data_IF_094125025413
#
_entry.id   IF_094125025413
#
_cell.length_a   1.000
_cell.length_b   1.000
_cell.length_c   1.000
_cell.angle_alpha   90.00
_cell.angle_beta   90.00
_cell.angle_gamma   90.00
#
_symmetry.space_group_name_H-M   'P 1'
#
loop_
_entity.id
_entity.type
_entity.pdbx_description
1 polymer ?
#
# COMPACT_ATOMS: atom_id res chain seq x y z
N UNK A 1 -6.93 2.48 14.92
CA UNK A 1 -5.25 1.42 14.79
C UNK A 1 -5.32 0.88 13.58
N UNK A 2 -3.98 1.30 13.48
CA UNK A 2 -3.33 1.17 11.43
C UNK A 2 -2.91 -0.44 11.48
N UNK A 3 -4.28 -1.87 11.50
CA UNK A 3 -3.61 -2.94 11.06
C UNK A 3 -3.63 -2.91 9.16
N UNK A 4 -2.30 -4.08 9.52
CA UNK A 4 -1.99 -4.65 8.37
C UNK A 4 -3.37 -4.90 7.28
N UNK A 5 -2.85 -4.73 6.05
CA UNK A 5 -4.09 -4.80 4.76
C UNK A 5 -5.41 -3.78 4.57
N UNK A 6 -5.56 -2.63 6.13
CA UNK A 6 -6.35 -2.14 6.06
C UNK A 6 -5.77 -0.23 4.74
N UNK A 7 -6.77 -0.10 4.06
CA UNK A 7 -6.45 0.96 3.06
C UNK A 7 -6.80 2.36 3.85
N UNK A 8 -5.34 3.08 3.48
CA UNK A 8 -5.95 4.46 3.93
C UNK A 8 -6.03 5.59 3.09
N UNK A 9 -6.36 6.48 2.70
CA UNK A 9 -5.40 7.95 2.58
C UNK A 9 -4.47 8.50 2.95
N UNK A 10 -3.30 9.18 2.45
CA UNK A 10 -1.87 8.90 2.83
C UNK A 10 -1.65 10.26 1.83
N UNK A 11 -1.00 11.04 2.22
CA UNK A 11 -0.63 12.52 1.89
C UNK A 11 1.37 11.35 1.80
N UNK A 12 1.44 11.68 0.68
CA UNK A 12 2.91 11.25 -0.29
C UNK A 12 3.52 12.44 -0.34
N UNK A 13 3.19 13.14 -0.53
CA UNK A 13 4.04 14.36 -0.91
C UNK A 13 5.23 14.99 0.67
N UNK A 14 6.09 15.40 0.08
CA UNK A 14 6.50 15.97 -1.25
C UNK A 14 7.28 14.84 -1.65
N UNK A 15 7.52 14.45 -3.40
CA UNK A 15 8.07 13.56 -3.57
C UNK A 15 9.06 14.29 -5.10
N UNK A 16 9.60 12.78 -5.76
CA UNK A 16 10.61 13.27 -6.57
C UNK A 16 10.49 12.63 -8.20
N UNK A 17 10.43 12.80 -8.86
CA UNK A 17 10.30 12.37 -10.20
C UNK A 17 9.12 11.61 -10.47
N UNK A 18 9.42 10.59 -11.03
CA UNK A 18 8.63 8.90 -11.06
C UNK A 18 7.81 8.40 -10.06
N UNK A 19 7.89 9.21 -8.86
CA UNK A 19 7.25 8.36 -7.33
C UNK A 19 6.02 9.04 -7.58
N UNK A 20 5.01 8.03 -6.71
CA UNK A 20 3.44 8.57 -6.77
C UNK A 20 3.33 9.46 -6.14
N UNK A 21 2.27 10.45 -6.40
CA UNK A 21 2.63 11.88 -5.66
C UNK A 21 1.39 12.26 -5.47
N UNK A 22 0.66 13.40 -4.58
CA UNK A 22 -0.08 13.90 -3.87
C UNK A 22 -0.68 13.42 -2.88
N UNK A 23 -2.33 13.03 -2.72
CA UNK A 23 -2.88 12.18 -1.67
C UNK A 23 -3.71 10.81 -2.67
N UNK A 24 -2.76 9.44 -2.23
CA UNK A 24 -3.79 8.71 -2.74
C UNK A 24 -3.88 7.60 -1.79
N UNK A 25 -4.97 6.63 -1.95
CA UNK A 25 -5.26 5.62 -1.71
C UNK A 25 -4.10 4.51 -1.20
N UNK A 26 -3.58 3.90 0.05
CA UNK A 26 -2.30 3.21 -0.31
C UNK A 26 -2.94 2.46 1.09
N UNK A 27 -2.48 1.09 0.61
CA UNK A 27 -2.75 -0.27 1.77
C UNK A 27 -1.19 -0.33 2.45
N UNK A 28 -1.82 -0.83 3.96
CA UNK A 28 -0.39 -0.54 5.11
C UNK A 28 -0.20 -2.45 4.90
N UNK A 29 1.51 -2.37 4.41
CA UNK A 29 1.71 -4.18 4.50
C UNK A 29 2.37 -4.46 5.54
N UNK A 30 3.09 -3.60 6.35
CA UNK A 30 3.59 -3.86 7.08
C UNK A 30 2.97 -5.08 8.51
N UNK A 31 3.57 -5.72 9.35
CA UNK A 31 2.86 -6.48 10.26
C UNK A 31 2.39 -5.54 11.57
N UNK A 32 1.72 -5.99 12.01
CA UNK A 32 1.08 -5.58 12.94
C UNK A 32 1.79 -5.70 14.24
N UNK A 33 2.53 -6.01 14.76
CA UNK A 33 3.75 -6.50 15.50
C UNK A 33 4.62 -4.66 15.49
N UNK A 34 5.01 -4.59 14.29
CA UNK A 34 5.22 -3.25 13.60
C UNK A 34 4.26 -2.04 14.18
N UNK A 35 3.62 -2.28 13.49
CA UNK A 35 2.75 -1.13 13.37
C UNK A 35 1.98 -0.58 14.38
N UNK A 36 1.89 -1.75 15.78
CA UNK A 36 1.43 -1.23 17.01
C UNK A 36 2.52 -0.55 17.78
N UNK A 37 3.91 -0.69 17.97
CA UNK A 37 4.75 -0.41 18.69
C UNK A 37 5.41 1.00 18.29
N UNK A 38 5.75 1.15 16.62
CA UNK A 38 6.29 2.59 16.46
C UNK A 38 5.47 3.88 15.43
N UNK A 39 6.15 4.55 15.49
CA UNK A 39 5.32 5.84 14.58
C UNK A 39 5.43 5.99 13.17
N UNK A 40 5.91 4.87 12.43
CA UNK A 40 5.97 4.62 11.10
C UNK A 40 5.27 3.37 10.80
N UNK A 41 4.71 3.16 8.84
CA UNK A 41 4.09 2.13 8.54
C UNK A 41 4.83 1.83 7.09
N UNK A 42 4.98 1.06 6.72
CA UNK A 42 5.41 0.59 5.51
C UNK A 42 3.78 0.42 5.04
N UNK A 43 4.00 1.55 3.68
CA UNK A 43 2.54 1.17 2.81
C UNK A 43 3.14 1.05 1.12
N UNK A 44 1.75 0.27 0.50
CA UNK A 44 2.23 0.50 -0.69
C UNK A 44 0.79 1.31 -1.66
N UNK A 45 1.13 2.31 -2.50
CA UNK A 45 0.47 3.02 -3.20
C UNK A 45 -0.28 2.26 -4.06
N UNK A 46 -1.40 2.59 -3.94
CA UNK A 46 -2.86 2.33 -5.12
C UNK A 46 -3.37 3.20 -6.14
N UNK A 47 -3.06 2.65 -7.52
CA UNK A 47 -2.84 3.85 -8.29
C UNK A 47 -4.29 3.31 -9.74
N UNK A 48 -5.08 4.21 -10.61
CA UNK A 48 -5.97 3.67 -11.16
C UNK A 48 -5.40 3.64 -12.62
N UNK A 49 -4.17 3.89 -12.40
CA UNK A 49 -3.67 3.73 -13.98
C UNK A 49 -2.58 2.17 -13.84
N UNK A 50 -3.70 1.27 -14.88
CA UNK A 50 -3.08 0.25 -15.17
C UNK A 50 -1.72 -0.24 -15.53
N UNK A 51 -0.83 -0.95 -15.15
CA UNK A 51 0.31 -1.32 -16.13
C UNK A 51 0.64 -3.17 -16.04
N UNK A 52 0.89 -3.92 -16.90
CA UNK A 52 1.29 -4.99 -16.62
C UNK A 52 2.61 -5.85 -16.03
N UNK A 53 3.00 -5.46 -15.19
CA UNK A 53 4.30 -5.42 -14.28
C UNK A 53 3.90 -6.49 -12.97
N UNK A 54 5.01 -7.48 -12.94
CA UNK A 54 4.31 -8.58 -11.70
C UNK A 54 4.42 -7.92 -10.67
N UNK A 55 4.83 -6.77 -10.18
CA UNK A 55 4.85 -5.90 -8.94
C UNK A 55 3.55 -4.84 -8.66
N UNK A 56 2.39 -5.49 -9.22
CA UNK A 56 1.15 -4.74 -9.35
C UNK A 56 0.43 -5.62 -9.39
N UNK A 57 -0.51 -5.49 -8.03
CA UNK A 57 -1.26 -6.55 -8.04
C UNK A 57 -3.08 -5.63 -8.21
N UNK A 58 -3.50 -5.96 -9.06
CA UNK A 58 -5.38 -5.93 -8.87
C UNK A 58 -5.91 -5.84 -7.56
N UNK A 59 -6.24 -4.80 -7.50
CA UNK A 59 -7.27 -4.61 -5.94
C UNK A 59 -8.83 -3.64 -6.31
N UNK A 60 -9.79 -3.90 -5.45
CA UNK A 60 -10.46 -3.16 -5.64
C UNK A 60 -11.08 -1.81 -4.30
N UNK A 61 -10.98 -0.79 -4.23
CA UNK A 61 -11.15 0.04 -3.32
C UNK A 61 -11.99 0.86 -3.57
N UNK A 62 -13.65 0.57 -2.17
CA UNK A 62 -14.99 1.00 -2.22
C UNK A 62 -15.35 0.67 -3.97
N UNK A 63 -15.09 -0.64 -4.40
CA UNK A 63 -16.15 -0.98 -5.52
C UNK A 63 -14.77 -0.70 -7.02
N UNK A 64 -14.21 0.34 -6.89
CA UNK A 64 -13.25 0.76 -8.05
C UNK A 64 -11.58 -0.05 -7.96
N UNK A 65 -11.76 -0.11 -9.74
CA UNK A 65 -10.41 -1.32 -9.91
C UNK A 65 -9.33 0.08 -9.71
N UNK A 66 -8.37 -0.68 -9.20
CA UNK A 66 -7.17 -0.19 -9.03
C UNK A 66 -5.97 -0.97 -8.82
N UNK A 67 -4.58 -0.67 -8.84
CA UNK A 67 -3.04 -1.76 -8.46
C UNK A 67 -2.66 -1.08 -7.87
N UNK A 68 -2.54 -2.12 -6.70
CA UNK A 68 -1.12 -2.02 -5.62
C UNK A 68 -0.17 -2.63 -6.07
N UNK A 69 0.72 -1.02 -5.64
CA UNK A 69 1.95 -0.87 -6.53
C UNK A 69 3.66 -1.12 -5.49
N UNK A 70 3.40 -2.22 -5.83
CA UNK A 70 4.38 -2.47 -4.35
C UNK A 70 6.14 -2.89 -4.62
N UNK A 71 6.27 -2.28 -6.11
CA UNK A 71 7.43 -1.50 -6.38
C UNK A 71 7.93 -0.05 -6.07
N UNK A 72 6.78 0.71 -5.66
CA UNK A 72 7.11 2.03 -4.63
C UNK A 72 6.61 2.24 -2.87
N UNK A 73 7.32 1.04 -2.81
CA UNK A 73 6.85 0.62 -1.12
C UNK A 73 7.42 1.94 -0.44
N UNK A 74 7.19 2.22 0.76
CA UNK A 74 7.79 3.13 1.20
C UNK A 74 7.37 3.38 2.85
N UNK A 75 8.36 3.61 3.95
CA UNK A 75 8.05 4.23 5.07
C UNK A 75 7.81 5.47 4.99
N UNK A 76 6.25 5.95 5.62
CA UNK A 76 5.87 7.14 6.28
C UNK A 76 5.92 7.06 8.06
N UNK A 77 5.38 8.10 8.14
CA UNK A 77 5.01 8.53 9.62
C UNK A 77 3.53 8.06 9.61
N UNK A 78 2.83 7.60 10.51
CA UNK A 78 1.77 7.63 10.75
C UNK A 78 0.56 8.89 10.56
N UNK A 79 1.40 10.11 11.18
CA UNK A 79 0.43 11.16 10.53
C UNK A 79 0.00 11.68 9.74
N UNK A 80 0.64 10.52 7.97
CA UNK A 80 0.40 11.24 7.08
C UNK A 80 -1.06 10.05 6.64
N UNK A 81 -1.40 9.17 7.36
CA UNK A 81 -2.61 8.57 7.30
C UNK A 81 -3.64 9.03 7.71
N UNK A 82 -4.83 9.83 7.12
CA UNK A 82 -5.41 10.53 7.62
C UNK A 82 -7.19 9.90 7.65
N UNK A 83 -7.31 8.85 6.70
CA UNK A 83 -9.06 8.22 6.85
C UNK A 83 -8.76 6.66 6.48
N UNK A 84 -9.15 5.86 6.75
CA UNK A 84 -9.03 4.77 6.76
C UNK A 84 -10.77 4.78 5.64
N UNK A 85 -10.40 3.77 4.21
CA UNK A 85 -11.47 3.98 3.43
C UNK A 85 -11.45 2.16 3.18
N UNK A 86 -10.91 1.59 3.25
CA UNK A 86 -11.56 -0.26 2.99
C UNK A 86 -10.04 -0.99 3.35
N UNK A 87 -10.60 -1.86 3.35
CA UNK A 87 -9.43 -3.53 3.97
C UNK A 87 -9.74 -4.11 2.46
N UNK A 88 -7.99 -4.79 2.19
CA UNK A 88 -8.36 -5.60 0.82
C UNK A 88 -8.64 -7.05 1.63
N UNK A 89 -9.61 -7.53 0.54
CA UNK A 89 -9.63 -8.79 0.79
C UNK A 89 -8.71 -9.95 0.95
N UNK A 90 -9.31 -11.49 1.56
CA UNK A 90 -8.06 -12.11 1.79
C UNK A 90 -7.19 -13.23 0.34
N UNK A 91 -8.28 -12.87 -0.75
CA UNK A 91 -7.63 -13.39 -1.99
C UNK A 91 -6.07 -12.40 -2.34
N UNK A 92 -6.38 -11.31 -2.21
CA UNK A 92 -5.42 -10.26 -2.53
C UNK A 92 -4.68 -9.98 -1.72
N UNK A 93 -4.65 -9.93 -0.42
CA UNK A 93 -3.91 -10.04 0.96
C UNK A 93 -2.70 -10.94 0.49
N UNK A 94 -2.69 -11.99 -0.12
CA UNK A 94 -2.51 -13.15 -0.01
C UNK A 94 -1.48 -13.14 -1.26
N UNK A 95 -1.83 -12.63 -2.40
CA UNK A 95 -1.05 -12.35 -3.70
C UNK A 95 -0.23 -11.05 -3.37
N UNK A 96 -0.77 -9.94 -2.55
CA UNK A 96 0.38 -9.10 -2.18
C UNK A 96 1.45 -9.96 -1.54
N UNK A 97 1.61 -10.87 -0.38
CA UNK A 97 2.58 -11.12 0.45
C UNK A 97 3.20 -12.18 -0.33
N UNK A 98 2.75 -13.06 -1.28
CA UNK A 98 3.28 -14.01 -2.47
C UNK A 98 4.17 -12.91 -3.51
N UNK A 99 3.83 -11.75 -3.78
CA UNK A 99 4.62 -10.89 -4.33
C UNK A 99 5.52 -10.25 -3.81
N UNK A 100 5.74 -10.06 -2.65
CA UNK A 100 7.00 -8.90 -1.56
C UNK A 100 7.94 -9.91 -1.82
N UNK A 101 7.35 -11.40 -1.04
CA UNK A 101 8.19 -12.55 -1.05
C UNK A 101 9.45 -12.90 -2.14
N UNK A 102 9.04 -12.98 -3.26
CA UNK A 102 9.47 -13.02 -5.07
C UNK A 102 10.11 -11.63 -5.20
N UNK A 103 9.86 -10.60 -4.61
CA UNK A 103 10.56 -9.26 -5.22
C UNK A 103 11.73 -9.39 -4.04
N UNK A 104 11.98 -10.10 -3.38
CA UNK A 104 13.03 -9.96 -2.06
C UNK A 104 13.94 -11.16 -1.89
N UNK A 105 13.35 -12.35 -2.59
CA UNK A 105 14.12 -13.52 -3.25
C UNK A 105 15.67 -13.52 -3.63
N UNK A 106 16.27 -14.63 -3.35
CA UNK A 106 17.77 -14.14 -3.97
C UNK A 106 17.37 -15.00 -5.51
#
# INVERSE_FOLDING_TARGET
MFSRFSIYFVNLDPTIGSEIKKTRPCVIISPNEMNFNISTVIIAPITSKLRNYPTRIPCKVEGRQGQIVLDQIRTVDKIRLFKKVDTLNKATQVKVLSALKEMFAE
#
